data_IF_567397881715
#
_entry.id   IF_567397881715
#
_cell.length_a   1.000
_cell.length_b   1.000
_cell.length_c   1.000
_cell.angle_alpha   90.00
_cell.angle_beta   90.00
_cell.angle_gamma   90.00
#
_symmetry.space_group_name_H-M   'P 1'
#
loop_
_entity.id
_entity.type
_entity.pdbx_description
1 polymer ?
#
# COMPACT_ATOMS: atom_id res chain seq x y z
N UNK A 1 -37.08 25.43 -32.05
CA UNK A 1 -37.57 24.16 -31.19
C UNK A 1 -36.57 23.26 -31.94
N UNK A 2 -35.27 22.76 -31.65
CA UNK A 2 -34.87 21.92 -31.79
C UNK A 2 -35.04 20.48 -31.27
N UNK A 3 -35.80 19.42 -32.31
CA UNK A 3 -35.73 18.05 -31.29
C UNK A 3 -34.69 17.05 -31.40
N UNK A 4 -34.49 17.13 -30.14
CA UNK A 4 -33.53 15.61 -29.43
C UNK A 4 -34.29 14.68 -29.61
N UNK A 5 -32.86 13.47 -30.48
CA UNK A 5 -33.61 11.86 -30.55
C UNK A 5 -32.82 11.65 -29.57
N UNK A 6 -34.27 10.80 -29.06
CA UNK A 6 -33.86 9.52 -28.14
C UNK A 6 -33.44 8.33 -28.57
N UNK A 7 -32.08 7.83 -28.49
CA UNK A 7 -31.34 6.75 -29.33
C UNK A 7 -30.14 5.99 -28.44
N UNK A 8 -29.62 6.42 -27.85
CA UNK A 8 -28.59 5.97 -27.48
C UNK A 8 -28.79 5.40 -25.67
N UNK A 9 -29.75 5.06 -25.29
CA UNK A 9 -29.50 4.65 -23.68
C UNK A 9 -29.44 3.42 -23.44
N UNK A 10 -30.60 2.91 -24.41
CA UNK A 10 -31.26 1.49 -24.12
C UNK A 10 -30.05 0.71 -24.52
N UNK A 11 -28.83 0.58 -24.78
CA UNK A 11 -27.64 -0.46 -25.34
C UNK A 11 -27.13 -0.75 -24.00
N UNK A 12 -26.58 0.23 -23.56
CA UNK A 12 -25.78 0.39 -22.03
C UNK A 12 -26.60 -0.52 -21.51
N UNK A 13 -27.73 -0.46 -20.79
CA UNK A 13 -28.21 -0.97 -19.43
C UNK A 13 -28.22 -2.38 -19.74
N UNK A 14 -28.97 -3.06 -21.41
CA UNK A 14 -28.56 -4.04 -21.28
C UNK A 14 -27.37 -5.12 -21.50
N UNK A 15 -26.21 -4.64 -21.76
CA UNK A 15 -25.01 -5.07 -21.05
C UNK A 15 -24.53 -4.99 -20.17
N UNK A 16 -25.12 -4.30 -19.35
CA UNK A 16 -24.60 -4.49 -17.96
C UNK A 16 -25.22 -5.68 -17.04
N UNK A 17 -26.55 -5.64 -17.38
CA UNK A 17 -27.67 -6.76 -16.99
C UNK A 17 -26.88 -8.35 -16.97
N UNK A 18 -26.25 -8.55 -18.19
CA UNK A 18 -26.05 -10.05 -18.54
C UNK A 18 -24.46 -9.90 -18.11
N UNK A 19 -23.49 -9.34 -17.58
CA UNK A 19 -22.15 -8.88 -17.09
C UNK A 19 -22.89 -9.20 -15.93
N UNK A 20 -23.69 -9.14 -15.16
CA UNK A 20 -24.13 -9.66 -13.61
C UNK A 20 -24.50 -10.98 -13.67
N UNK A 21 -25.72 -11.29 -14.05
CA UNK A 21 -25.83 -12.49 -14.32
C UNK A 21 -24.79 -13.57 -14.20
N UNK A 22 -24.04 -13.23 -15.07
CA UNK A 22 -23.06 -14.41 -15.09
C UNK A 22 -21.84 -13.89 -13.44
N UNK A 23 -21.64 -13.32 -12.99
CA UNK A 23 -21.29 -12.96 -11.59
C UNK A 23 -21.70 -13.35 -10.71
N UNK A 24 -23.29 -13.51 -10.56
CA UNK A 24 -24.21 -13.83 -9.03
C UNK A 24 -24.18 -15.58 -9.23
N UNK A 25 -24.01 -16.23 -10.47
CA UNK A 25 -23.70 -17.74 -10.91
C UNK A 25 -22.53 -18.27 -10.34
N UNK A 26 -21.72 -17.64 -10.22
CA UNK A 26 -20.37 -17.78 -9.78
C UNK A 26 -20.06 -17.65 -8.39
N UNK A 27 -20.52 -16.83 -7.66
CA UNK A 27 -20.98 -16.45 -6.28
C UNK A 27 -20.86 -17.54 -5.47
N UNK A 28 -21.72 -18.59 -5.99
CA UNK A 28 -22.25 -19.70 -5.53
C UNK A 28 -21.38 -21.18 -5.53
N UNK A 29 -20.31 -20.82 -6.41
CA UNK A 29 -18.78 -21.60 -6.65
C UNK A 29 -18.08 -21.66 -5.49
N UNK A 30 -18.20 -20.31 -4.77
CA UNK A 30 -17.33 -20.84 -3.01
C UNK A 30 -18.35 -20.65 -2.06
N UNK A 31 -18.36 -21.84 -1.81
CA UNK A 31 -18.81 -22.18 -0.10
C UNK A 31 -17.49 -22.22 0.58
N UNK A 32 -17.72 -21.26 1.94
CA UNK A 32 -16.82 -20.57 2.87
C UNK A 32 -16.64 -19.81 3.00
N UNK A 33 -16.34 -18.91 3.34
CA UNK A 33 -16.11 -17.80 4.16
C UNK A 33 -16.83 -17.43 4.99
N UNK A 34 -18.65 -17.31 4.72
CA UNK A 34 -19.64 -16.39 5.28
C UNK A 34 -20.32 -17.57 5.99
N UNK A 35 -20.20 -18.59 6.83
CA UNK A 35 -20.99 -19.21 7.46
C UNK A 35 -21.66 -18.14 8.95
N UNK A 36 -22.58 -16.83 8.24
CA UNK A 36 -23.28 -15.94 9.41
C UNK A 36 -24.30 -15.52 8.66
N UNK A 37 -25.52 -16.20 8.62
CA UNK A 37 -27.30 -15.94 8.56
C UNK A 37 -27.80 -15.56 7.34
N UNK A 38 -28.34 -16.74 7.13
CA UNK A 38 -29.39 -17.23 6.05
C UNK A 38 -30.10 -16.34 5.56
N UNK A 39 -31.12 -16.79 4.37
CA UNK A 39 -32.38 -16.68 3.65
C UNK A 39 -32.62 -16.65 2.26
N UNK A 40 -32.71 -17.95 2.25
CA UNK A 40 -33.11 -17.85 0.30
C UNK A 40 -34.48 -17.55 0.13
N UNK A 41 -34.40 -16.09 -0.50
CA UNK A 41 -35.58 -15.19 -1.08
C UNK A 41 -35.83 -15.80 -2.52
N UNK A 42 -36.58 -15.72 -3.19
CA UNK A 42 -37.37 -16.41 -4.54
C UNK A 42 -36.74 -15.02 -5.24
N UNK A 43 -36.07 -15.57 -6.59
CA UNK A 43 -34.90 -14.48 -7.46
C UNK A 43 -35.75 -13.98 -8.83
N UNK A 44 -37.10 -14.37 -8.64
CA UNK A 44 -37.87 -13.72 -10.10
C UNK A 44 -38.59 -12.48 -9.88
N UNK A 45 -39.32 -11.87 -8.69
CA UNK A 45 -39.50 -10.77 -8.22
C UNK A 45 -38.80 -9.61 -8.21
N UNK A 46 -37.33 -9.84 -8.03
CA UNK A 46 -36.27 -9.09 -7.31
C UNK A 46 -35.48 -8.34 -8.75
N UNK A 47 -35.56 -8.37 -9.85
CA UNK A 47 -34.98 -8.19 -10.92
C UNK A 47 -35.10 -6.51 -11.44
N UNK A 48 -36.18 -5.96 -10.83
CA UNK A 48 -36.70 -4.75 -11.30
C UNK A 48 -36.86 -3.71 -10.38
N UNK A 49 -35.44 -3.97 -9.15
CA UNK A 49 -35.28 -3.12 -8.24
C UNK A 49 -33.73 -3.00 -8.10
N UNK A 50 -32.73 -2.76 -8.96
CA UNK A 50 -31.41 -2.47 -9.07
C UNK A 50 -31.05 -1.33 -8.71
N UNK A 51 -31.54 -0.83 -7.86
CA UNK A 51 -30.90 0.87 -7.23
C UNK A 51 -29.68 1.44 -7.41
N UNK A 52 -29.42 2.00 -8.10
CA UNK A 52 -28.02 2.63 -8.37
C UNK A 52 -27.84 3.83 -7.39
N UNK A 53 -28.65 3.70 -6.22
CA UNK A 53 -28.36 4.80 -5.08
C UNK A 53 -27.41 4.92 -3.93
N UNK A 54 -26.89 3.61 -3.85
CA UNK A 54 -25.61 3.28 -2.81
C UNK A 54 -24.36 3.16 -3.58
N UNK A 55 -24.17 3.49 -4.81
CA UNK A 55 -22.90 3.81 -5.27
C UNK A 55 -22.42 4.92 -5.45
N UNK A 56 -20.79 4.70 -4.64
CA UNK A 56 -19.83 6.07 -4.83
C UNK A 56 -19.01 6.36 -5.17
N UNK A 57 -18.03 7.38 -5.58
CA UNK A 57 -16.95 7.17 -6.05
C UNK A 57 -15.87 7.04 -4.71
N UNK A 58 -14.62 6.92 -4.91
CA UNK A 58 -13.66 6.14 -3.76
C UNK A 58 -12.29 6.52 -4.72
N UNK A 59 -11.27 6.56 -3.64
CA UNK A 59 -9.73 5.86 -4.62
C UNK A 59 -10.06 4.65 -4.02
N UNK A 60 -9.47 3.79 -4.34
CA UNK A 60 -8.88 2.38 -3.55
C UNK A 60 -7.89 1.93 -3.57
N UNK A 61 -7.16 1.98 -2.43
CA UNK A 61 -5.76 1.13 -2.50
C UNK A 61 -6.33 -0.45 -2.38
N UNK A 62 -5.62 -0.75 -3.18
CA UNK A 62 -5.27 -2.21 -2.98
C UNK A 62 -4.62 -3.53 -3.39
N UNK A 63 -3.88 -4.62 -3.47
CA UNK A 63 -3.45 -5.31 -4.04
C UNK A 63 -3.61 -6.07 -5.81
N UNK A 64 -3.26 -5.99 -6.66
CA UNK A 64 -4.33 -6.46 -8.07
C UNK A 64 -3.96 -8.18 -7.87
N UNK A 65 -4.81 -8.91 -7.77
CA UNK A 65 -5.06 -10.47 -7.86
C UNK A 65 -5.58 -10.26 -9.31
N UNK A 66 -4.79 -11.44 -9.76
CA UNK A 66 -5.77 -12.64 -10.82
C UNK A 66 -6.30 -13.72 -10.42
N UNK A 67 -7.40 -14.10 -10.59
CA UNK A 67 -8.17 -15.35 -9.71
C UNK A 67 -7.95 -15.88 -10.67
N UNK A 68 -7.35 -16.48 -11.95
CA UNK A 68 -6.69 -17.57 -12.53
C UNK A 68 -5.27 -17.90 -11.90
N UNK A 69 -4.63 -17.34 -11.24
CA UNK A 69 -3.09 -17.05 -10.40
C UNK A 69 -3.57 -17.63 -9.18
N UNK A 70 -4.05 -16.97 -8.66
CA UNK A 70 -5.09 -17.35 -7.34
C UNK A 70 -5.63 -19.11 -7.46
N UNK A 71 -6.14 -19.55 -8.40
CA UNK A 71 -7.21 -20.78 -8.19
C UNK A 71 -5.83 -22.00 -8.78
N UNK A 72 -4.81 -21.70 -9.82
CA UNK A 72 -3.71 -22.64 -10.18
C UNK A 72 -2.91 -22.59 -8.29
N UNK A 73 -2.48 -21.51 -7.63
CA UNK A 73 -1.99 -22.20 -6.66
C UNK A 73 -2.75 -22.84 -5.72
N UNK A 74 -4.03 -22.78 -5.70
CA UNK A 74 -5.25 -23.60 -4.74
C UNK A 74 -5.07 -25.03 -5.35
N UNK A 75 -5.28 -25.10 -6.52
CA UNK A 75 -6.33 -26.26 -7.40
C UNK A 75 -4.67 -27.04 -8.39
N UNK A 76 -3.38 -26.28 -8.19
CA UNK A 76 -2.51 -27.24 -9.30
C UNK A 76 -3.16 -26.36 -11.03
N UNK A 77 -1.85 -27.48 -11.77
CA UNK A 77 -1.87 -27.02 -12.93
C UNK A 77 -2.68 -26.93 -14.14
N UNK A 78 -4.14 -27.41 -13.38
CA UNK A 78 -5.28 -27.67 -13.67
C UNK A 78 -6.41 -26.41 -13.85
N UNK A 79 -5.54 -25.66 -13.11
CA UNK A 79 -6.27 -24.11 -12.99
C UNK A 79 -5.01 -23.10 -13.82
N UNK A 80 -5.58 -23.30 -15.49
CA UNK A 80 -5.05 -21.71 -16.01
C UNK A 80 -5.71 -20.78 -16.63
N UNK A 81 -5.22 -19.86 -17.00
CA UNK A 81 -5.91 -18.25 -16.74
C UNK A 81 -6.78 -18.46 -18.13
N UNK A 82 -5.95 -19.27 -19.33
CA UNK A 82 -7.06 -19.20 -20.37
C UNK A 82 -8.39 -20.17 -20.34
N UNK A 83 -8.61 -21.09 -19.40
CA UNK A 83 -9.76 -21.66 -19.15
C UNK A 83 -10.82 -21.15 -18.43
N UNK A 84 -10.33 -20.30 -17.23
CA UNK A 84 -11.20 -19.48 -16.51
C UNK A 84 -11.50 -18.13 -16.36
N UNK A 85 -11.21 -17.43 -17.88
CA UNK A 85 -11.19 -16.06 -18.00
C UNK A 85 -9.78 -15.44 -17.57
N UNK A 86 -9.26 -14.22 -17.83
CA UNK A 86 -8.56 -13.03 -17.26
C UNK A 86 -9.40 -12.15 -16.62
N UNK A 87 -9.81 -12.78 -15.18
CA UNK A 87 -10.48 -12.11 -14.50
C UNK A 87 -9.42 -11.51 -13.21
N UNK A 88 -9.59 -10.76 -13.34
CA UNK A 88 -8.83 -9.07 -11.66
C UNK A 88 -9.60 -8.84 -10.77
N UNK A 89 -9.06 -8.71 -9.85
CA UNK A 89 -9.75 -8.13 -8.71
C UNK A 89 -8.54 -7.21 -7.68
N UNK A 90 -9.49 -6.52 -6.66
CA UNK A 90 -8.41 -5.67 -6.23
C UNK A 90 -8.72 -6.10 -4.82
N UNK A 91 -7.54 -6.33 -3.94
CA UNK A 91 -7.50 -6.65 -2.31
C UNK A 91 -7.35 -5.55 -1.99
N UNK A 92 -8.68 -4.68 -1.40
CA UNK A 92 -8.79 -4.03 -1.07
C UNK A 92 -8.06 -3.76 0.66
N UNK A 93 -6.85 -2.59 0.74
CA UNK A 93 -5.81 -2.15 1.82
C UNK A 93 -6.51 -0.81 2.40
N UNK A 94 -7.07 0.19 1.63
CA UNK A 94 -7.74 1.18 1.90
C UNK A 94 -9.06 1.71 1.00
N UNK A 95 -9.85 2.74 1.37
CA UNK A 95 -11.09 3.09 0.51
C UNK A 95 -11.11 4.60 1.21
N UNK A 96 -10.61 5.56 0.32
CA UNK A 96 -11.40 7.05 0.65
C UNK A 96 -12.18 7.62 -0.35
N UNK A 97 -13.11 7.94 0.23
CA UNK A 97 -14.26 8.61 -0.06
C UNK A 97 -14.39 10.01 0.40
N UNK A 98 -14.11 10.78 0.21
CA UNK A 98 -14.27 12.75 0.09
C UNK A 98 -13.25 12.89 1.08
N UNK A 99 -12.07 12.40 1.13
CA UNK A 99 -11.09 12.59 1.90
C UNK A 99 -11.00 11.61 3.40
N UNK A 100 -12.28 11.06 3.87
CA UNK A 100 -12.21 10.14 4.46
C UNK A 100 -12.12 8.55 4.32
N UNK A 101 -11.78 8.30 5.61
CA UNK A 101 -11.75 6.65 5.10
C UNK A 101 -12.64 5.63 5.69
N UNK A 102 -13.09 4.98 5.13
CA UNK A 102 -13.79 3.88 5.56
C UNK A 102 -13.08 2.02 5.26
N UNK A 103 -12.99 2.33 6.75
CA UNK A 103 -12.49 0.89 7.01
C UNK A 103 -13.15 -0.76 7.08
N UNK A 104 -14.18 -0.24 7.25
CA UNK A 104 -15.37 -1.41 6.49
C UNK A 104 -15.23 -2.18 5.74
N UNK A 105 -14.64 -1.70 4.49
CA UNK A 105 -14.20 -2.31 2.87
C UNK A 105 -12.81 -2.86 3.33
N UNK A 106 -11.88 -2.28 4.34
CA UNK A 106 -10.39 -3.05 4.11
C UNK A 106 -10.69 -4.51 4.40
N UNK A 107 -9.63 -5.51 4.13
CA UNK A 107 -9.36 -6.41 3.65
C UNK A 107 -10.52 -7.09 2.64
N UNK A 108 -11.01 -6.27 2.24
CA UNK A 108 -12.29 -7.31 1.27
C UNK A 108 -12.01 -7.42 -0.11
N UNK A 109 -12.84 -7.79 -1.18
CA UNK A 109 -12.11 -8.05 -2.44
C UNK A 109 -13.41 -7.25 -3.70
N UNK A 110 -13.23 -6.83 -4.02
CA UNK A 110 -13.84 -5.94 -5.04
C UNK A 110 -13.14 -6.41 -6.82
N UNK A 111 -14.26 -6.76 -7.41
CA UNK A 111 -14.39 -7.41 -8.33
C UNK A 111 -14.16 -6.03 -9.58
N UNK A 112 -12.89 -5.85 -10.68
CA UNK A 112 -13.05 -5.06 -11.68
C UNK A 112 -14.63 -5.01 -12.55
N UNK A 113 -15.13 -3.66 -12.84
CA UNK A 113 -15.97 -4.30 -13.88
C UNK A 113 -15.72 -4.40 -15.60
N UNK A 114 -16.42 -5.47 -16.07
CA UNK A 114 -15.84 -6.07 -17.19
C UNK A 114 -16.28 -5.08 -18.07
N UNK A 115 -15.68 -3.69 -18.12
CA UNK A 115 -15.48 -3.23 -19.33
C UNK A 115 -13.83 -3.03 -20.11
N UNK A 116 -14.02 -3.26 -21.81
CA UNK A 116 -12.73 -2.69 -22.06
C UNK A 116 -11.69 -2.43 -21.19
N UNK A 117 -11.77 -1.56 -20.91
CA UNK A 117 -10.88 -0.15 -20.20
C UNK A 117 -10.65 -0.52 -19.13
N UNK A 118 -11.13 -1.36 -18.36
CA UNK A 118 -10.84 -1.70 -16.62
C UNK A 118 -10.40 -2.46 -16.88
N UNK A 119 -10.46 -3.98 -18.06
CA UNK A 119 -9.70 -4.67 -17.88
C UNK A 119 -8.04 -5.07 -18.71
N UNK A 120 -7.94 -4.00 -19.68
CA UNK A 120 -6.86 -3.38 -19.81
C UNK A 120 -6.16 -2.94 -19.20
N UNK A 121 -6.19 -1.66 -18.15
CA UNK A 121 -5.44 -1.42 -17.34
C UNK A 121 -4.69 -2.17 -16.26
N UNK A 122 -5.25 -3.17 -15.91
CA UNK A 122 -4.84 -3.99 -14.80
C UNK A 122 -4.15 -5.47 -15.34
N UNK A 123 -4.34 -5.95 -16.27
CA UNK A 123 -4.09 -7.12 -17.20
C UNK A 123 -3.01 -7.55 -17.06
N UNK A 124 -1.82 -6.57 -17.14
CA UNK A 124 -0.15 -6.90 -16.76
C UNK A 124 0.40 -6.76 -15.41
N UNK A 125 -0.77 -6.02 -14.66
CA UNK A 125 -0.10 -5.48 -13.26
C UNK A 125 -0.10 -6.42 -12.20
N UNK A 126 0.24 -7.81 -12.19
CA UNK A 126 -0.03 -9.03 -11.24
C UNK A 126 0.60 -8.34 -9.79
N UNK A 127 -0.16 -8.59 -8.75
CA UNK A 127 0.53 -8.49 -7.48
C UNK A 127 1.44 -7.12 -7.21
N UNK A 128 0.55 -5.99 -7.96
CA UNK A 128 1.11 -4.89 -7.66
C UNK A 128 0.16 -3.85 -6.81
N UNK A 129 0.63 -2.94 -6.00
CA UNK A 129 0.04 -2.22 -5.18
C UNK A 129 -0.66 -1.45 -6.33
N UNK A 130 -2.25 -1.00 -6.06
CA UNK A 130 -2.39 0.01 -7.09
C UNK A 130 -3.35 1.26 -6.43
N UNK A 131 -3.67 2.47 -6.83
CA UNK A 131 -4.50 3.41 -6.49
C UNK A 131 -5.30 3.44 -7.72
N UNK A 132 -6.57 2.86 -7.51
CA UNK A 132 -7.76 2.79 -8.47
C UNK A 132 -8.69 4.72 -8.24
N UNK A 133 -9.23 5.09 -9.26
CA UNK A 133 -10.01 6.16 -8.80
C UNK A 133 -11.38 5.16 -9.59
N UNK A 134 -12.47 5.48 -9.22
CA UNK A 134 -13.28 4.97 -9.75
C UNK A 134 -14.88 4.61 -8.51
N UNK A 135 -15.99 4.63 -9.52
CA UNK A 135 -17.16 4.21 -8.81
C UNK A 135 -17.52 2.46 -8.12
N UNK A 136 -17.72 2.51 -7.11
CA UNK A 136 -17.55 1.91 -6.16
C UNK A 136 -19.24 0.99 -6.31
N UNK A 137 -19.41 -0.36 -5.98
CA UNK A 137 -20.71 -0.72 -6.04
C UNK A 137 -20.96 -1.65 -4.74
N UNK A 138 -20.68 -1.19 -3.47
CA UNK A 138 -20.30 -1.94 -2.24
C UNK A 138 -21.06 -3.65 -2.22
N UNK A 139 -22.78 -3.30 -2.77
CA UNK A 139 -23.18 -4.76 -2.69
C UNK A 139 -23.00 -6.18 -3.53
N UNK A 140 -22.70 -5.50 -4.67
CA UNK A 140 -22.15 -6.29 -5.74
C UNK A 140 -20.57 -6.04 -5.91
N UNK A 141 -19.67 -5.49 -4.96
CA UNK A 141 -18.76 -5.95 -4.46
C UNK A 141 -17.94 -5.35 -5.63
N UNK A 142 -18.05 -4.45 -6.60
CA UNK A 142 -17.47 -4.15 -7.68
C UNK A 142 -16.94 -2.76 -7.77
N UNK A 143 -15.72 -2.75 -8.46
CA UNK A 143 -15.19 -1.42 -8.65
C UNK A 143 -14.80 -1.13 -10.12
N UNK A 144 -15.61 -0.26 -10.72
CA UNK A 144 -15.66 0.26 -12.41
C UNK A 144 -14.25 1.65 -12.36
N UNK A 145 -13.35 1.36 -13.10
CA UNK A 145 -12.15 1.93 -12.82
C UNK A 145 -12.22 3.38 -13.95
N UNK A 146 -12.02 4.48 -12.96
CA UNK A 146 -11.98 5.59 -14.23
C UNK A 146 -10.39 6.19 -14.62
N UNK A 147 -9.43 5.75 -13.82
CA UNK A 147 -8.00 6.26 -13.45
C UNK A 147 -7.54 4.72 -12.63
N UNK A 148 -6.15 4.83 -12.93
CA UNK A 148 -5.28 3.68 -12.25
C UNK A 148 -4.02 4.59 -12.01
N UNK A 149 -3.02 4.41 -10.87
CA UNK A 149 -2.17 4.70 -10.77
C UNK A 149 -1.38 3.56 -9.95
N UNK A 150 -0.24 3.70 -9.71
CA UNK A 150 0.67 2.96 -9.29
C UNK A 150 0.88 3.18 -7.51
N UNK A 151 0.35 2.51 -6.27
CA UNK A 151 0.08 2.75 -5.01
C UNK A 151 1.62 2.95 -4.29
N UNK A 152 2.42 3.90 -4.72
CA UNK A 152 3.83 4.57 -4.36
C UNK A 152 3.10 4.56 -2.45
N UNK A 153 3.66 4.00 -1.76
CA UNK A 153 3.28 4.35 -0.41
C UNK A 153 4.33 5.58 -0.28
N UNK A 154 3.64 6.20 0.78
CA UNK A 154 4.41 7.85 1.10
C UNK A 154 6.02 7.38 1.51
N UNK A 155 6.13 5.75 1.98
CA UNK A 155 7.61 5.53 2.39
C UNK A 155 8.58 5.39 1.08
N UNK A 156 7.95 4.91 -0.77
CA UNK A 156 8.80 4.42 -1.18
C UNK A 156 8.77 5.93 -2.40
N UNK A 157 7.96 7.11 -1.95
CA UNK A 157 8.57 8.14 -2.52
C UNK A 157 9.22 9.30 -1.60
N UNK A 158 9.71 8.52 -0.25
CA UNK A 158 10.73 9.35 0.55
C UNK A 158 12.19 9.11 -0.14
N UNK A 159 12.35 10.52 -0.37
CA UNK A 159 14.01 11.02 -1.30
C UNK A 159 14.61 10.80 0.24
N UNK A 160 16.01 9.95 0.56
CA UNK A 160 16.44 10.26 1.79
C UNK A 160 16.59 11.41 2.42
N UNK A 161 16.39 12.06 3.21
CA UNK A 161 16.45 13.69 3.65
C UNK A 161 16.86 13.37 4.87
N UNK A 162 18.26 13.86 5.12
CA UNK A 162 18.95 13.67 6.92
C UNK A 162 18.96 15.21 7.03
N UNK A 163 17.82 15.22 8.42
CA UNK A 163 17.93 16.42 9.40
C UNK A 163 19.13 16.68 10.13
N UNK A 164 19.43 18.06 10.34
CA UNK A 164 20.70 18.28 11.25
C UNK A 164 19.90 19.01 12.55
N UNK A 165 19.00 18.88 12.59
CA UNK A 165 17.86 19.48 13.95
C UNK A 165 17.52 18.32 14.74
N UNK A 166 17.04 18.20 15.52
CA UNK A 166 16.59 16.95 16.47
C UNK A 166 15.05 17.57 16.45
N UNK A 167 14.61 18.53 16.48
CA UNK A 167 13.20 18.88 16.94
C UNK A 167 12.45 18.88 15.39
N UNK A 168 13.50 19.25 14.60
CA UNK A 168 13.06 18.75 13.16
C UNK A 168 12.67 17.35 12.68
N UNK A 169 13.63 16.30 12.83
CA UNK A 169 13.72 14.81 13.31
C UNK A 169 12.31 14.38 14.07
N UNK A 170 12.11 15.10 14.97
CA UNK A 170 10.96 14.21 16.29
C UNK A 170 9.77 15.23 15.77
N UNK A 171 10.06 16.01 14.90
CA UNK A 171 8.42 16.65 14.63
C UNK A 171 7.97 15.67 13.14
N UNK A 172 8.82 15.31 12.44
CA UNK A 172 8.33 14.56 11.23
C UNK A 172 8.16 12.90 11.49
N UNK A 173 9.10 12.67 12.85
CA UNK A 173 9.07 11.11 13.32
C UNK A 173 7.69 10.20 13.51
N UNK A 174 7.08 11.67 14.32
CA UNK A 174 5.57 11.68 15.00
C UNK A 174 4.42 11.97 13.74
N UNK A 175 4.73 12.85 12.88
CA UNK A 175 3.74 12.96 11.18
C UNK A 175 3.98 11.43 10.64
N UNK A 176 5.04 11.03 10.29
CA UNK A 176 5.19 9.58 10.04
C UNK A 176 4.90 8.33 10.65
N UNK A 177 4.94 8.64 11.92
CA UNK A 177 5.06 7.79 12.52
C UNK A 177 6.08 6.17 12.40
N UNK A 178 7.10 6.98 12.40
CA UNK A 178 8.66 6.20 12.63
C UNK A 178 9.56 6.50 13.75
N UNK A 179 10.29 5.77 13.85
CA UNK A 179 11.44 5.78 14.44
C UNK A 179 12.75 6.62 14.07
N UNK A 180 13.69 7.14 15.06
CA UNK A 180 14.49 8.14 14.44
C UNK A 180 15.71 7.34 14.05
N UNK A 181 16.57 7.23 13.26
CA UNK A 181 18.08 6.70 13.03
C UNK A 181 18.97 8.08 12.97
N UNK A 182 19.63 7.81 13.66
CA UNK A 182 20.96 8.96 13.59
C UNK A 182 21.97 8.10 13.41
N UNK A 183 23.24 8.80 12.48
CA UNK A 183 24.38 8.82 12.11
C UNK A 183 25.15 10.02 12.86
N UNK A 184 25.88 9.52 13.95
CA UNK A 184 26.56 10.25 14.89
C UNK A 184 28.37 10.41 14.77
N UNK A 185 28.70 11.29 13.48
CA UNK A 185 29.77 11.31 12.93
C UNK A 185 31.07 12.97 13.53
N UNK A 186 32.02 12.97 12.63
CA UNK A 186 32.60 14.37 12.84
C UNK A 186 33.39 14.01 11.24
N UNK A 187 34.03 15.31 11.01
CA UNK A 187 33.98 15.50 9.57
C UNK A 187 35.55 15.17 9.11
N UNK A 188 36.65 14.86 10.61
CA UNK A 188 38.04 14.20 10.42
C UNK A 188 38.03 12.74 10.48
N UNK A 189 36.82 12.29 10.96
CA UNK A 189 36.35 10.29 11.41
C UNK A 189 36.82 9.88 9.87
N UNK A 190 37.80 9.26 9.59
CA UNK A 190 37.83 8.19 8.35
C UNK A 190 36.94 6.83 8.10
N UNK A 191 36.31 6.49 9.70
CA UNK A 191 35.31 5.29 9.42
C UNK A 191 33.91 5.86 9.67
N UNK A 192 34.33 7.14 9.63
CA UNK A 192 32.67 7.64 9.07
C UNK A 192 32.50 8.34 7.84
N UNK A 193 33.39 8.58 7.25
CA UNK A 193 33.65 8.48 5.37
C UNK A 193 33.11 7.54 4.73
N UNK A 194 33.81 6.14 5.54
CA UNK A 194 33.36 4.65 5.05
C UNK A 194 32.14 4.23 5.06
N UNK A 195 31.93 4.18 6.70
CA UNK A 195 30.55 3.79 6.66
C UNK A 195 29.47 4.73 5.46
N UNK A 196 29.54 5.85 5.43
CA UNK A 196 28.90 6.50 4.35
C UNK A 196 29.29 6.34 2.45
N UNK A 197 30.40 6.14 2.35
CA UNK A 197 30.17 5.27 1.38
C UNK A 197 30.42 3.94 0.99
N UNK A 198 30.39 3.21 1.90
CA UNK A 198 29.87 1.73 1.84
C UNK A 198 29.09 1.13 2.01
N UNK A 199 27.96 1.73 3.21
CA UNK A 199 27.06 1.09 3.84
C UNK A 199 25.87 2.32 3.58
N UNK A 200 25.94 3.23 3.68
CA UNK A 200 24.39 4.49 3.37
C UNK A 200 24.57 4.77 2.58
N UNK A 201 25.05 4.93 1.47
CA UNK A 201 25.32 4.50 -0.04
C UNK A 201 24.69 3.37 -0.55
N UNK A 202 24.57 1.95 -0.05
CA UNK A 202 24.65 1.03 -0.38
C UNK A 202 22.94 0.58 -1.08
N UNK A 203 22.48 0.70 -2.07
CA UNK A 203 20.86 0.55 -2.33
C UNK A 203 20.07 -0.02 -2.00
N UNK A 204 20.69 -1.61 -1.14
CA UNK A 204 19.70 -1.96 -0.15
C UNK A 204 19.46 -0.85 0.89
N UNK A 205 20.39 -0.52 1.46
CA UNK A 205 20.14 0.17 2.36
C UNK A 205 19.61 1.43 2.74
N UNK A 206 19.88 2.52 1.31
CA UNK A 206 18.95 3.33 0.72
C UNK A 206 17.45 3.08 1.15
N UNK A 207 17.28 1.91 0.73
CA UNK A 207 15.64 1.68 -0.09
C UNK A 207 14.94 1.52 1.77
N UNK A 208 15.78 0.36 2.32
CA UNK A 208 15.57 0.40 4.19
C UNK A 208 15.31 1.78 4.78
N UNK A 209 16.45 2.73 4.81
CA UNK A 209 16.44 3.48 5.44
C UNK A 209 15.22 4.82 5.37
N UNK A 210 14.61 4.41 4.22
CA UNK A 210 13.39 4.99 3.36
C UNK A 210 11.69 5.01 4.64
N UNK A 211 11.96 4.24 5.80
CA UNK A 211 10.76 3.80 6.45
C UNK A 211 11.67 4.04 7.67
N UNK A 212 12.81 5.06 7.83
CA UNK A 212 13.01 5.74 9.29
C UNK A 212 12.90 7.68 8.48
N UNK A 213 13.00 8.41 9.82
CA UNK A 213 13.26 9.29 10.06
C UNK A 213 15.07 9.70 10.34
N UNK A 214 15.41 10.51 9.39
CA UNK A 214 17.27 10.39 9.62
C UNK A 214 17.63 11.70 9.91
N UNK A 215 18.62 11.39 11.04
CA UNK A 215 19.08 12.73 12.01
C UNK A 215 20.76 11.86 11.67
N UNK A 216 21.52 13.01 11.24
CA UNK A 216 22.82 13.71 11.39
C UNK A 216 23.59 14.73 11.89
N UNK A 217 23.62 14.04 13.39
CA UNK A 217 24.94 14.48 14.20
C UNK A 217 26.25 14.31 13.93
N UNK A 218 26.51 15.91 13.89
CA UNK A 218 28.52 16.27 13.84
C UNK A 218 28.73 16.31 15.53
N UNK A 219 29.67 16.11 15.83
CA UNK A 219 29.43 15.49 17.94
C UNK A 219 30.70 16.62 17.82
N UNK A 220 31.33 17.73 16.92
CA UNK A 220 32.24 18.98 17.12
C UNK A 220 31.39 20.01 16.97
N UNK A 221 30.16 19.68 16.08
CA UNK A 221 29.21 21.21 16.28
C UNK A 221 28.27 21.00 17.12
N UNK A 222 27.75 19.70 17.67
CA UNK A 222 26.66 19.38 18.65
C UNK A 222 27.46 18.67 19.79
N UNK A 223 28.12 18.87 20.59
CA UNK A 223 28.78 18.27 22.06
C UNK A 223 28.00 17.82 22.90
N UNK A 224 26.92 18.65 23.44
CA UNK A 224 25.76 18.63 24.43
C UNK A 224 24.88 17.18 23.97
N UNK A 225 24.20 17.55 22.69
CA UNK A 225 23.96 16.25 22.00
C UNK A 225 24.51 15.06 22.09
N UNK A 226 25.75 14.74 21.57
CA UNK A 226 26.21 13.75 21.38
C UNK A 226 26.64 13.45 22.99
N UNK A 227 26.80 14.14 23.87
CA UNK A 227 26.75 13.45 25.56
C UNK A 227 25.41 13.20 25.84
N UNK A 228 24.34 13.55 25.75
CA UNK A 228 22.99 13.65 26.04
C UNK A 228 22.56 12.49 25.64
N UNK A 229 22.92 11.82 24.18
CA UNK A 229 22.66 10.32 23.55
C UNK A 229 24.14 9.31 24.00
N UNK A 230 24.99 9.74 24.68
CA UNK A 230 26.12 8.66 25.26
C UNK A 230 27.03 8.50 23.98
N UNK A 231 27.17 9.03 23.18
CA UNK A 231 27.93 8.94 22.06
C UNK A 231 29.82 9.06 22.67
N UNK A 232 30.26 7.77 22.99
CA UNK A 232 31.38 8.06 23.60
C UNK A 232 32.64 7.79 22.42
N UNK A 233 31.95 7.32 20.76
CA UNK A 233 33.16 6.94 19.95
C UNK A 233 31.85 6.99 18.62
N UNK A 234 33.25 7.37 17.51
CA UNK A 234 32.39 7.27 15.68
C UNK A 234 32.81 6.53 15.22
N UNK A 235 32.41 6.06 13.86
CA UNK A 235 30.87 7.00 13.66
C UNK A 235 30.20 6.08 15.02
N UNK A 236 28.91 6.38 15.33
CA UNK A 236 28.15 5.94 15.97
C UNK A 236 26.33 5.75 15.22
N UNK A 237 26.03 4.66 15.02
CA UNK A 237 24.76 4.44 14.67
C UNK A 237 23.59 4.51 16.32
N UNK A 238 22.66 5.29 16.11
CA UNK A 238 21.56 5.43 17.16
C UNK A 238 20.75 5.26 16.86
N UNK A 239 19.46 4.29 17.40
CA UNK A 239 17.74 4.63 17.03
C UNK A 239 17.28 5.29 18.07
N UNK A 240 15.99 6.19 18.06
CA UNK A 240 15.35 6.70 18.75
C UNK A 240 13.90 6.39 18.86
N UNK A 241 12.91 6.50 19.71
CA UNK A 241 11.81 6.64 19.71
C UNK A 241 11.50 7.53 18.75
N UNK A 242 9.96 8.18 18.75
CA UNK A 242 9.41 9.48 18.15
C UNK A 242 9.40 10.52 19.10
N UNK A 243 9.54 10.35 20.25
CA UNK A 243 9.65 11.28 21.44
C UNK A 243 11.11 11.93 21.58
N UNK A 244 12.35 11.21 20.61
CA UNK A 244 13.59 11.13 20.46
C UNK A 244 14.60 10.59 21.77
N UNK A 245 13.90 9.74 22.28
CA UNK A 245 14.76 9.48 23.72
C UNK A 245 15.42 7.75 22.96
N UNK A 246 16.94 7.57 23.22
CA UNK A 246 17.69 6.54 22.59
C UNK A 246 17.56 5.39 23.37
N UNK A 247 16.79 4.43 22.36
CA UNK A 247 16.16 2.98 22.22
C UNK A 247 17.04 2.21 21.73
N UNK A 248 18.75 2.39 21.29
CA UNK A 248 19.44 1.48 20.76
C UNK A 248 20.66 2.18 20.70
N UNK A 249 22.02 1.84 20.87
CA UNK A 249 23.11 2.45 20.29
C UNK A 249 24.55 1.52 19.90
N UNK A 250 25.06 1.93 18.54
CA UNK A 250 26.12 0.88 18.18
C UNK A 250 27.10 1.73 18.01
N UNK A 251 28.19 1.69 18.73
CA UNK A 251 29.65 2.65 17.71
C UNK A 251 30.20 1.55 17.07
N UNK A 252 30.43 2.64 16.00
CA UNK A 252 31.82 2.04 15.45
C UNK A 252 31.54 1.33 13.90
N UNK A 253 31.71 0.85 12.70
CA UNK A 253 31.76 1.22 11.60
C UNK A 253 31.10 -0.32 11.61
N UNK A 254 29.69 -0.68 10.80
CA UNK A 254 29.53 -1.55 10.22
C UNK A 254 29.01 -1.59 8.56
N UNK A 255 29.41 -2.96 8.02
CA UNK A 255 29.26 -3.12 6.52
C UNK A 255 27.78 -3.50 6.20
N UNK A 256 27.56 -3.44 5.25
CA UNK A 256 25.66 -2.67 4.41
C UNK A 256 24.74 -4.53 5.15
N UNK A 257 25.78 -5.61 5.30
CA UNK A 257 25.01 -6.91 5.39
C UNK A 257 24.12 -6.81 7.55
N UNK A 258 25.34 -6.13 8.04
CA UNK A 258 25.12 -6.34 9.37
C UNK A 258 24.13 -4.53 9.65
N UNK A 259 24.11 -3.74 8.60
CA UNK A 259 23.52 -2.45 9.09
C UNK A 259 22.48 -2.77 8.77
N UNK A 260 21.91 -3.61 7.64
CA UNK A 260 20.57 -4.30 7.33
C UNK A 260 19.55 -4.60 8.33
N UNK A 261 20.55 -5.66 8.79
CA UNK A 261 20.27 -6.44 9.90
C UNK A 261 19.68 -5.81 10.94
N UNK A 262 20.32 -4.74 11.45
CA UNK A 262 20.11 -3.69 12.53
C UNK A 262 18.82 -3.03 12.48
N UNK A 263 18.64 -2.21 10.70
CA UNK A 263 17.44 -1.83 10.53
C UNK A 263 16.06 -2.76 10.42
N UNK A 264 16.42 -3.81 10.46
CA UNK A 264 15.46 -4.85 10.05
C UNK A 264 14.71 -5.12 11.97
N UNK A 265 15.40 -4.98 12.87
CA UNK A 265 15.48 -5.10 14.20
C UNK A 265 14.86 -3.57 15.01
N UNK A 266 15.59 -2.55 14.12
CA UNK A 266 15.02 -1.20 14.51
C UNK A 266 13.53 -0.78 14.25
N UNK A 267 13.41 -0.90 12.75
CA UNK A 267 11.74 -1.14 12.61
C UNK A 267 10.60 -2.25 13.10
N UNK A 268 11.22 -3.04 13.93
CA UNK A 268 10.25 -3.88 14.39
C UNK A 268 9.64 -3.44 16.37
N UNK A 269 10.62 -2.54 16.43
CA UNK A 269 10.31 -2.09 17.48
C UNK A 269 9.78 -0.02 17.51
N UNK A 270 9.42 -0.03 15.96
CA UNK A 270 8.14 1.39 15.93
C UNK A 270 6.62 1.07 16.61
N UNK A 271 6.64 -0.37 17.01
CA UNK A 271 5.28 -1.20 17.26
C UNK A 271 5.19 -1.68 18.62
#
# INVERSE_FOLDING_TARGET
MVAFTKGSIVVTVVSVVVAVLALVQWSRMWPEADAGRGAALNLEESAASWSAQDAFEARVTGVNICLGCALKKEQGAGAQCSRFGHRHSLRVTEVIVGGEERTEMQGGILHYLETDKSQDLVHNRHGESLHVTGKVYPMERVLEVFSLEEASTPEEKAEISWHRSLSEAIAEAKQRNTVILVDAYAEWCGWCKKLETDTLSDPRVQERMKGFTLLKINTDEQPDLARRFGVTGLPTTLVLNAEGEVVFSQPGYMPPERYLALLARADSRAH
#
